data_IF_176746220046
#
_entry.id   IF_176746220046
#
_cell.length_a   1.000
_cell.length_b   1.000
_cell.length_c   1.000
_cell.angle_alpha   90.00
_cell.angle_beta   90.00
_cell.angle_gamma   90.00
#
_symmetry.space_group_name_H-M   'P 1'
#
loop_
_entity.id
_entity.type
_entity.pdbx_description
1 polymer ?
#
# COMPACT_ATOMS: atom_id res chain seq x y z
N UNK A 1 25.36 15.68 -8.23
CA UNK A 1 24.40 14.24 -8.78
C UNK A 1 25.53 13.44 -9.72
N UNK A 2 25.50 12.04 -9.41
CA UNK A 2 26.06 10.65 -10.15
C UNK A 2 25.65 10.87 -11.36
N UNK A 3 26.65 10.44 -12.40
CA UNK A 3 26.00 10.01 -13.57
C UNK A 3 24.44 8.93 -13.00
N UNK A 4 24.09 8.12 -12.45
CA UNK A 4 23.07 7.53 -12.29
C UNK A 4 21.94 8.07 -12.21
N UNK A 5 22.12 9.10 -11.57
CA UNK A 5 21.28 10.36 -10.70
C UNK A 5 20.97 10.90 -12.00
N UNK A 6 21.48 11.34 -13.22
CA UNK A 6 21.10 11.92 -14.29
C UNK A 6 20.35 10.74 -15.25
N UNK A 7 20.92 9.32 -15.70
CA UNK A 7 20.00 8.79 -15.86
C UNK A 7 18.45 8.64 -15.43
N UNK A 8 18.44 8.34 -13.97
CA UNK A 8 17.59 8.58 -13.22
C UNK A 8 16.44 9.34 -13.53
N UNK A 9 16.81 10.81 -13.45
CA UNK A 9 16.39 12.31 -13.80
C UNK A 9 16.04 12.00 -15.31
N UNK A 10 16.56 11.44 -16.01
CA UNK A 10 16.18 11.49 -17.55
C UNK A 10 15.32 10.22 -17.80
N UNK A 11 15.15 9.36 -17.00
CA UNK A 11 13.86 8.54 -17.01
C UNK A 11 13.03 8.39 -16.70
N UNK A 12 12.63 9.47 -15.62
CA UNK A 12 11.67 10.04 -14.79
C UNK A 12 11.41 10.94 -16.01
N UNK A 13 11.99 11.89 -16.21
CA UNK A 13 11.49 12.97 -17.58
C UNK A 13 10.60 12.47 -18.30
N UNK A 14 11.32 11.13 -18.96
CA UNK A 14 10.60 9.85 -20.36
C UNK A 14 9.03 9.59 -19.81
N UNK A 15 9.15 9.56 -18.27
CA UNK A 15 7.98 9.02 -17.73
C UNK A 15 6.84 10.01 -17.42
N UNK A 16 7.19 11.14 -16.56
CA UNK A 16 6.50 12.07 -16.46
C UNK A 16 5.89 13.22 -17.93
N UNK A 17 6.85 13.47 -19.20
CA UNK A 17 6.69 14.39 -19.76
C UNK A 17 7.55 13.73 -21.23
N UNK A 18 6.92 12.47 -21.78
CA UNK A 18 7.97 12.16 -22.67
C UNK A 18 7.87 12.72 -24.40
N UNK A 19 8.50 13.17 -25.17
CA UNK A 19 9.22 13.78 -25.99
C UNK A 19 8.67 12.86 -27.62
N UNK A 20 7.99 13.30 -28.26
CA UNK A 20 7.66 12.28 -29.50
C UNK A 20 8.76 11.34 -29.98
N UNK A 21 10.16 11.83 -29.70
CA UNK A 21 10.86 11.43 -30.01
C UNK A 21 11.46 10.02 -29.46
N UNK A 22 11.00 9.95 -28.02
CA UNK A 22 11.02 8.75 -27.43
C UNK A 22 10.61 7.81 -27.71
N UNK A 23 9.37 7.30 -28.23
CA UNK A 23 8.69 6.68 -28.36
C UNK A 23 9.47 5.94 -29.91
N UNK A 24 9.30 4.36 -29.59
CA UNK A 24 9.48 3.21 -30.43
C UNK A 24 8.34 3.05 -31.29
N UNK A 25 8.22 3.02 -32.63
CA UNK A 25 7.26 2.30 -33.71
C UNK A 25 7.44 0.59 -33.16
N UNK A 26 6.65 0.07 -32.73
CA UNK A 26 6.21 -1.27 -32.99
C UNK A 26 5.76 -1.77 -34.21
N UNK A 27 6.37 -2.10 -34.80
CA UNK A 27 6.01 -2.85 -36.39
C UNK A 27 4.78 -3.81 -35.95
N UNK A 28 4.77 -4.65 -34.68
CA UNK A 28 3.46 -5.66 -34.77
C UNK A 28 2.39 -5.08 -34.38
N UNK A 29 2.59 -4.07 -33.59
CA UNK A 29 1.10 -3.47 -32.86
C UNK A 29 0.68 -2.74 -33.51
N UNK A 30 1.54 -1.91 -34.42
CA UNK A 30 1.33 -0.61 -35.92
C UNK A 30 1.03 0.34 -34.42
N UNK A 31 2.27 0.88 -33.49
CA UNK A 31 1.73 1.57 -32.46
C UNK A 31 3.49 2.39 -32.16
N UNK A 32 3.00 3.46 -31.47
CA UNK A 32 3.98 3.99 -31.12
C UNK A 32 4.43 3.84 -29.60
N UNK A 33 5.22 3.38 -28.74
CA UNK A 33 5.57 2.48 -27.63
C UNK A 33 6.36 3.46 -26.82
N UNK A 34 6.41 3.71 -25.47
CA UNK A 34 7.16 4.36 -25.01
C UNK A 34 8.00 3.36 -23.98
N UNK A 35 9.56 3.36 -24.32
CA UNK A 35 9.85 2.20 -24.21
C UNK A 35 10.56 1.75 -23.02
N UNK A 36 9.58 2.29 -21.60
CA UNK A 36 10.53 2.09 -20.69
C UNK A 36 8.71 1.99 -19.40
N UNK A 37 8.04 1.53 -20.48
CA UNK A 37 6.83 0.81 -19.77
C UNK A 37 7.04 -0.27 -20.23
N UNK A 38 6.79 -1.47 -19.23
CA UNK A 38 6.63 -2.90 -19.44
C UNK A 38 5.52 -3.42 -20.38
N UNK A 39 5.63 -4.13 -21.27
CA UNK A 39 4.24 -5.17 -21.56
C UNK A 39 3.44 -5.29 -20.89
N UNK A 40 2.21 -4.87 -21.12
CA UNK A 40 0.94 -5.57 -20.06
C UNK A 40 0.13 -6.50 -20.93
N UNK A 41 0.04 -7.62 -20.35
CA UNK A 41 -0.99 -8.63 -21.02
C UNK A 41 -2.48 -8.93 -20.37
N UNK A 42 -3.25 -9.15 -21.12
CA UNK A 42 -4.72 -9.16 -20.27
C UNK A 42 -5.60 -7.62 -20.22
N UNK A 43 -6.82 -7.78 -20.74
CA UNK A 43 -7.86 -7.00 -21.08
C UNK A 43 -9.30 -6.98 -20.04
N UNK A 44 -8.88 -6.34 -18.76
CA UNK A 44 -9.85 -6.32 -18.07
C UNK A 44 -10.75 -4.60 -17.80
N UNK A 45 -9.76 -3.68 -18.46
CA UNK A 45 -10.10 -2.78 -18.17
C UNK A 45 -10.91 -1.72 -19.17
N UNK A 46 -11.26 -2.66 -20.31
CA UNK A 46 -12.14 -2.29 -21.62
C UNK A 46 -12.81 -1.29 -21.38
N UNK A 47 -13.63 -1.69 -20.28
CA UNK A 47 -15.31 -1.10 -20.02
C UNK A 47 -15.53 0.36 -19.18
N UNK A 48 -14.68 0.66 -18.47
CA UNK A 48 -14.65 2.07 -17.56
C UNK A 48 -14.29 2.96 -18.94
N UNK A 49 -12.89 2.71 -19.68
CA UNK A 49 -12.96 3.56 -21.07
C UNK A 49 -14.01 3.61 -22.07
N UNK A 50 -14.74 2.67 -22.30
CA UNK A 50 -16.07 2.51 -23.35
C UNK A 50 -16.93 3.03 -22.83
N UNK A 51 -17.59 3.37 -21.61
CA UNK A 51 -18.95 4.41 -21.15
C UNK A 51 -18.25 5.85 -21.27
N UNK A 52 -17.10 6.33 -20.35
CA UNK A 52 -16.82 7.53 -20.48
C UNK A 52 -16.15 8.20 -22.38
N UNK A 53 -15.58 7.39 -22.83
CA UNK A 53 -14.99 7.44 -24.66
C UNK A 53 -16.31 7.50 -25.49
N UNK A 54 -17.74 6.88 -25.28
CA UNK A 54 -18.43 6.87 -26.15
C UNK A 54 -19.67 7.93 -25.73
N UNK A 55 -19.20 8.81 -24.83
CA UNK A 55 -20.12 9.92 -24.33
C UNK A 55 -21.64 10.01 -24.24
N UNK A 56 -21.91 8.99 -24.21
CA UNK A 56 -23.22 8.06 -23.53
C UNK A 56 -23.60 8.38 -22.50
N UNK A 57 -23.12 8.94 -21.07
CA UNK A 57 -23.29 9.08 -20.01
C UNK A 57 -24.81 9.38 -19.67
N UNK A 58 -25.32 10.36 -19.74
CA UNK A 58 -26.65 11.06 -20.26
C UNK A 58 -27.68 9.75 -20.05
N UNK A 59 -27.54 9.20 -21.64
CA UNK A 59 -28.54 8.21 -22.07
C UNK A 59 -28.31 6.80 -21.28
N UNK A 60 -27.55 6.99 -20.39
CA UNK A 60 -26.85 5.56 -19.06
C UNK A 60 -28.31 5.90 -17.81
N UNK A 61 -28.38 7.69 -17.79
CA UNK A 61 -28.77 8.09 -16.22
C UNK A 61 -30.27 7.81 -16.61
N UNK A 62 -30.70 8.44 -17.99
CA UNK A 62 -32.17 8.30 -18.87
C UNK A 62 -32.61 6.78 -18.62
N UNK A 63 -31.87 5.61 -19.21
CA UNK A 63 -32.45 4.35 -18.68
C UNK A 63 -32.29 4.08 -17.67
N UNK A 64 -31.75 4.88 -16.81
CA UNK A 64 -31.76 3.64 -15.03
C UNK A 64 -33.40 4.77 -14.55
N UNK A 65 -33.68 5.93 -14.80
CA UNK A 65 -34.79 7.00 -14.56
C UNK A 65 -36.35 6.44 -15.22
N UNK A 66 -35.78 5.81 -16.33
CA UNK A 66 -37.32 5.38 -17.16
C UNK A 66 -36.90 4.11 -17.99
N UNK A 67 -36.19 3.32 -17.72
CA UNK A 67 -36.33 1.80 -17.76
C UNK A 67 -35.64 1.80 -19.66
N UNK A 68 -35.82 0.87 -20.02
CA UNK A 68 -35.69 0.58 -21.82
C UNK A 68 -36.91 0.58 -22.63
N UNK A 69 -38.08 1.98 -22.38
CA UNK A 69 -38.72 2.21 -22.90
C UNK A 69 -38.87 3.02 -24.01
N UNK A 70 -40.24 3.17 -24.77
CA UNK A 70 -40.46 3.82 -25.94
C UNK A 70 -39.30 4.75 -26.33
N UNK A 71 -38.75 5.25 -24.97
CA UNK A 71 -38.07 6.84 -25.19
C UNK A 71 -36.48 6.30 -25.80
N UNK A 72 -36.38 5.23 -26.03
CA UNK A 72 -34.75 4.79 -26.66
C UNK A 72 -35.24 4.29 -28.05
N UNK A 73 -36.15 4.02 -28.13
CA UNK A 73 -36.47 3.90 -29.91
C UNK A 73 -36.78 5.40 -30.42
N UNK A 74 -37.44 6.00 -29.52
CA UNK A 74 -37.62 7.83 -29.90
C UNK A 74 -36.27 8.42 -30.27
N UNK A 75 -35.07 7.80 -29.61
CA UNK A 75 -33.40 7.94 -29.35
C UNK A 75 -32.68 7.67 -30.52
N UNK A 76 -33.34 6.58 -31.01
CA UNK A 76 -32.83 5.51 -32.14
C UNK A 76 -32.93 6.55 -33.53
N UNK A 77 -34.51 6.54 -33.62
CA UNK A 77 -35.10 7.20 -34.69
C UNK A 77 -34.55 8.54 -34.89
N UNK A 78 -34.29 9.62 -33.49
CA UNK A 78 -33.89 10.36 -33.58
C UNK A 78 -32.52 10.72 -34.11
N UNK A 79 -31.44 9.74 -33.65
CA UNK A 79 -30.41 9.54 -34.57
C UNK A 79 -29.90 9.67 -35.56
N UNK A 80 -30.78 8.57 -36.13
CA UNK A 80 -30.81 8.34 -37.42
C UNK A 80 -31.49 9.09 -38.33
N UNK A 81 -32.44 9.65 -37.82
CA UNK A 81 -33.05 11.07 -39.33
C UNK A 81 -31.55 12.62 -39.17
N UNK A 82 -30.79 11.78 -37.70
CA UNK A 82 -29.96 13.48 -37.49
C UNK A 82 -28.71 13.23 -37.76
N UNK A 83 -28.32 11.91 -38.43
CA UNK A 83 -27.54 11.20 -38.64
C UNK A 83 -26.11 11.20 -37.05
N UNK A 84 -26.71 11.25 -36.03
CA UNK A 84 -26.27 11.69 -34.97
C UNK A 84 -25.84 10.67 -34.03
N UNK A 85 -24.45 10.21 -33.72
CA UNK A 85 -23.97 9.16 -32.76
C UNK A 85 -24.63 9.64 -31.41
N UNK A 86 -24.75 10.89 -30.88
CA UNK A 86 -25.56 11.38 -29.67
C UNK A 86 -24.23 10.89 -28.32
N UNK A 87 -22.95 11.15 -28.89
CA UNK A 87 -22.38 12.13 -27.60
C UNK A 87 -22.34 12.91 -27.21
N UNK A 88 -22.50 12.97 -26.44
CA UNK A 88 -22.95 14.41 -25.15
C UNK A 88 -22.04 15.50 -26.17
N UNK A 89 -20.58 15.43 -25.93
CA UNK A 89 -20.01 16.74 -26.16
C UNK A 89 -20.33 17.11 -28.24
N UNK A 90 -20.88 16.07 -28.98
CA UNK A 90 -21.42 16.66 -30.39
C UNK A 90 -22.63 16.83 -30.42
N UNK A 91 -23.39 16.86 -29.40
CA UNK A 91 -25.04 17.57 -29.55
C UNK A 91 -24.80 18.64 -29.29
N UNK A 92 -25.19 19.49 -30.57
CA UNK A 92 -25.41 20.47 -31.20
C UNK A 92 -26.55 21.59 -30.38
N UNK A 93 -26.50 22.51 -30.19
CA UNK A 93 -27.66 23.41 -29.70
C UNK A 93 -29.07 23.29 -30.33
N UNK A 94 -28.97 23.11 -31.85
CA UNK A 94 -30.24 22.66 -32.41
C UNK A 94 -30.80 21.58 -31.98
N UNK A 95 -29.65 20.27 -32.02
CA UNK A 95 -29.80 19.21 -31.67
C UNK A 95 -30.72 18.91 -30.29
N UNK A 96 -29.94 19.63 -29.30
CA UNK A 96 -30.19 20.12 -27.75
C UNK A 96 -31.80 20.25 -27.49
N UNK A 97 -32.14 21.57 -28.57
CA UNK A 97 -33.49 21.79 -28.46
C UNK A 97 -34.49 20.73 -29.04
N UNK A 98 -34.41 19.97 -29.88
CA UNK A 98 -34.78 19.16 -30.63
C UNK A 98 -35.17 18.24 -29.44
N UNK A 99 -33.82 17.34 -29.32
CA UNK A 99 -33.77 16.49 -27.96
C UNK A 99 -34.93 16.34 -26.77
N UNK A 100 -34.56 18.01 -26.34
CA UNK A 100 -35.56 18.38 -25.26
C UNK A 100 -36.85 18.30 -25.53
N UNK A 101 -37.61 18.67 -26.77
CA UNK A 101 -38.39 18.47 -27.12
C UNK A 101 -39.11 17.01 -27.37
N UNK A 102 -37.94 16.05 -27.66
CA UNK A 102 -38.01 14.80 -27.73
C UNK A 102 -39.03 14.03 -26.53
N UNK A 103 -37.79 14.34 -25.30
CA UNK A 103 -37.51 13.98 -24.02
C UNK A 103 -38.28 14.45 -23.06
N UNK A 104 -39.51 15.83 -23.32
CA UNK A 104 -40.50 16.30 -22.80
C UNK A 104 -41.67 15.22 -22.70
N UNK A 105 -41.90 14.53 -23.94
CA UNK A 105 -43.09 13.33 -23.85
C UNK A 105 -42.86 12.22 -22.60
N UNK A 106 -41.39 12.14 -22.30
CA UNK A 106 -40.94 11.54 -21.04
C UNK A 106 -41.17 12.22 -19.98
N UNK A 107 -41.24 13.21 -19.96
CA UNK A 107 -41.14 14.22 -18.35
C UNK A 107 -39.61 14.22 -17.98
N UNK A 108 -38.45 13.85 -19.08
CA UNK A 108 -37.11 14.23 -18.56
C UNK A 108 -36.69 15.09 -19.93
N UNK A 109 -35.39 15.45 -19.73
CA UNK A 109 -34.69 16.34 -20.36
C UNK A 109 -33.55 16.67 -20.62
N UNK A 110 -32.43 16.50 -21.74
CA UNK A 110 -31.50 16.50 -22.07
C UNK A 110 -30.40 17.55 -20.86
N UNK A 111 -29.74 16.78 -20.04
CA UNK A 111 -29.09 17.44 -19.54
C UNK A 111 -27.39 17.04 -19.75
N UNK A 112 -25.90 18.15 -19.97
CA UNK A 112 -24.96 17.76 -20.15
C UNK A 112 -24.50 17.24 -19.05
N UNK A 113 -24.12 15.90 -18.50
CA UNK A 113 -23.88 15.08 -17.58
C UNK A 113 -21.82 15.12 -16.83
N UNK A 114 -21.15 15.35 -17.94
CA UNK A 114 -20.14 15.70 -18.17
C UNK A 114 -19.46 16.94 -18.44
N UNK A 115 -19.41 17.68 -16.93
CA UNK A 115 -18.93 18.90 -16.49
C UNK A 115 -17.61 18.68 -15.53
N UNK A 116 -17.06 19.68 -15.49
CA UNK A 116 -16.08 20.18 -14.35
C UNK A 116 -16.72 20.35 -12.74
N UNK A 117 -16.22 18.75 -12.14
CA UNK A 117 -16.07 19.07 -10.78
C UNK A 117 -17.02 17.16 -10.13
N UNK A 118 -16.59 16.44 -11.57
CA UNK A 118 -17.23 15.06 -11.06
C UNK A 118 -16.73 14.62 -9.43
N UNK A 119 -17.38 13.74 -8.97
CA UNK A 119 -16.87 12.95 -7.38
C UNK A 119 -16.62 11.41 -7.68
N UNK A 120 -16.17 11.42 -8.33
CA UNK A 120 -15.57 9.90 -8.54
C UNK A 120 -15.60 8.27 -7.45
N UNK A 121 -15.54 9.11 -5.84
CA UNK A 121 -15.73 8.49 -5.16
C UNK A 121 -16.80 7.74 -4.91
N UNK A 122 -18.29 8.08 -5.65
CA UNK A 122 -19.12 7.20 -5.69
C UNK A 122 -19.31 6.00 -7.09
N UNK A 123 -18.11 6.18 -7.67
CA UNK A 123 -18.00 5.44 -8.93
C UNK A 123 -18.48 3.77 -9.09
N UNK A 124 -17.17 3.14 -7.63
CA UNK A 124 -17.15 1.74 -7.89
C UNK A 124 -18.42 0.73 -8.04
N UNK A 125 -19.72 1.52 -7.57
CA UNK A 125 -21.02 0.79 -7.29
C UNK A 125 -21.58 1.02 -8.61
N UNK A 126 -21.05 2.14 -9.23
CA UNK A 126 -21.71 1.98 -10.88
C UNK A 126 -21.39 1.13 -12.19
N UNK A 127 -20.25 0.69 -11.75
CA UNK A 127 -19.26 0.07 -12.46
C UNK A 127 -19.63 -1.49 -12.56
N UNK A 128 -19.83 -2.02 -11.51
CA UNK A 128 -20.09 -3.51 -11.06
C UNK A 128 -21.26 -4.11 -12.25
N UNK A 129 -22.02 -3.21 -12.40
CA UNK A 129 -23.38 -3.36 -13.42
C UNK A 129 -22.69 -3.30 -15.17
N UNK A 130 -21.67 -2.63 -15.53
CA UNK A 130 -21.29 -2.42 -16.35
C UNK A 130 -20.81 -3.69 -17.35
N UNK A 131 -20.12 -4.24 -16.58
CA UNK A 131 -18.78 -5.54 -16.37
C UNK A 131 -19.02 -6.34 -17.95
N UNK A 132 -20.39 -6.81 -18.57
CA UNK A 132 -20.75 -8.15 -19.25
C UNK A 132 -20.75 -7.01 -20.78
N UNK A 133 -19.72 -7.34 -21.71
CA UNK A 133 -19.79 -7.16 -23.14
C UNK A 133 -20.64 -7.17 -23.94
N UNK A 134 -22.05 -7.83 -23.09
CA UNK A 134 -23.21 -8.06 -24.04
C UNK A 134 -24.24 -7.45 -23.08
N UNK A 135 -24.32 -6.51 -21.99
CA UNK A 135 -24.96 -5.72 -21.97
C UNK A 135 -25.69 -4.74 -22.89
N UNK A 136 -27.03 -4.73 -22.80
CA UNK A 136 -27.50 -3.61 -23.58
C UNK A 136 -26.93 -2.53 -23.52
N UNK A 137 -26.44 -1.51 -22.80
CA UNK A 137 -25.77 -0.52 -23.01
C UNK A 137 -24.99 -0.23 -23.77
N UNK A 138 -23.84 -1.68 -24.01
CA UNK A 138 -23.12 -1.75 -24.92
C UNK A 138 -23.11 -2.04 -26.34
N UNK A 139 -24.69 -2.58 -26.39
CA UNK A 139 -25.14 -2.64 -27.45
C UNK A 139 -25.86 -1.56 -28.21
N UNK A 140 -26.26 -0.75 -27.48
CA UNK A 140 -27.39 0.47 -27.87
C UNK A 140 -26.34 1.51 -28.49
N UNK A 141 -24.70 1.63 -27.42
CA UNK A 141 -24.08 2.38 -27.80
C UNK A 141 -23.31 2.08 -29.02
N UNK A 142 -22.85 1.00 -29.17
CA UNK A 142 -22.80 0.98 -31.00
C UNK A 142 -24.04 0.67 -32.01
N UNK A 143 -25.08 0.58 -31.78
CA UNK A 143 -26.39 1.18 -32.39
C UNK A 143 -25.96 2.34 -32.90
N UNK A 144 -25.97 3.69 -32.12
CA UNK A 144 -25.43 4.81 -32.45
C UNK A 144 -24.56 5.05 -33.23
N UNK A 145 -23.88 4.43 -33.18
CA UNK A 145 -22.50 4.87 -34.06
C UNK A 145 -22.83 3.96 -35.75
N UNK A 146 -23.19 3.05 -35.29
CA UNK A 146 -23.81 3.01 -36.94
C UNK A 146 -24.93 2.81 -37.63
N UNK A 147 -25.50 3.85 -36.61
CA UNK A 147 -26.48 4.72 -37.23
C UNK A 147 -25.57 6.62 -38.06
N UNK A 148 -24.68 6.42 -37.16
CA UNK A 148 -24.19 7.71 -37.52
C UNK A 148 -23.50 7.60 -38.60
N UNK A 149 -22.81 6.64 -39.34
CA UNK A 149 -22.13 5.91 -40.28
C UNK A 149 -23.41 5.21 -41.57
N UNK A 150 -24.53 5.33 -41.06
CA UNK A 150 -25.72 4.97 -42.07
C UNK A 150 -25.62 3.17 -42.39
N UNK A 151 -24.98 2.64 -41.25
CA UNK A 151 -24.11 1.41 -41.81
C UNK A 151 -25.61 0.33 -40.51
N UNK A 152 -26.28 0.76 -39.79
CA UNK A 152 -27.53 -0.51 -39.33
C UNK A 152 -28.14 -0.46 -40.39
N UNK A 153 -28.23 -2.07 -40.32
CA UNK A 153 -29.48 -3.02 -40.92
C UNK A 153 -30.57 -2.37 -40.96
N UNK A 154 -31.59 -2.38 -42.20
CA UNK A 154 -32.89 -1.69 -41.87
C UNK A 154 -33.56 -3.62 -41.14
N UNK A 155 -34.50 -3.63 -40.03
CA UNK A 155 -34.64 -4.59 -39.28
C UNK A 155 -34.30 -5.59 -38.65
N UNK A 156 -32.72 -4.60 -37.85
CA UNK A 156 -32.30 -5.58 -37.19
C UNK A 156 -32.40 -5.68 -35.99
N UNK A 157 -33.43 -4.22 -35.50
CA UNK A 157 -34.30 -4.15 -34.10
C UNK A 157 -36.13 -4.60 -34.45
N UNK A 158 -36.36 -5.32 -33.22
CA UNK A 158 -37.97 -5.58 -33.52
C UNK A 158 -38.24 -4.70 -32.06
N UNK A 159 -39.05 -3.51 -32.86
CA UNK A 159 -39.33 -2.24 -31.70
C UNK A 159 -41.10 -2.77 -31.22
N UNK A 160 -41.30 -4.05 -30.94
CA UNK A 160 -42.85 -4.70 -31.07
C UNK A 160 -42.58 -5.19 -29.99
N UNK A 161 -41.47 -6.07 -29.42
CA UNK A 161 -40.91 -6.35 -28.14
C UNK A 161 -40.32 -5.73 -27.11
N UNK A 162 -40.44 -5.68 -25.91
CA UNK A 162 -39.24 -5.27 -25.41
C UNK A 162 -38.41 -4.97 -25.59
N UNK A 163 -37.45 -3.43 -25.71
CA UNK A 163 -36.19 -3.12 -26.35
C UNK A 163 -35.36 -3.72 -25.75
N UNK A 164 -35.21 -4.15 -24.22
CA UNK A 164 -34.11 -4.14 -23.48
C UNK A 164 -33.61 -5.67 -23.94
N UNK A 165 -34.95 -6.86 -23.76
CA UNK A 165 -34.96 -8.08 -24.80
C UNK A 165 -34.06 -8.28 -25.92
N UNK A 166 -34.87 -7.24 -26.46
CA UNK A 166 -33.84 -7.60 -27.60
C UNK A 166 -32.27 -6.87 -28.28
N UNK A 167 -32.34 -5.65 -27.31
CA UNK A 167 -30.14 -5.44 -27.35
C UNK A 167 -30.26 -6.54 -26.77
N UNK A 168 -30.82 -7.44 -25.55
CA UNK A 168 -29.90 -8.70 -25.21
C UNK A 168 -29.37 -9.68 -25.97
N UNK A 169 -30.44 -10.42 -27.29
CA UNK A 169 -30.72 -11.31 -27.62
C UNK A 169 -30.07 -10.92 -29.23
N UNK A 170 -29.68 -9.74 -29.41
CA UNK A 170 -28.82 -9.27 -30.67
C UNK A 170 -27.84 -8.44 -30.43
N UNK A 171 -26.77 -8.58 -29.08
CA UNK A 171 -26.03 -7.75 -28.68
C UNK A 171 -24.84 -8.92 -29.35
N UNK A 172 -24.59 -9.67 -29.99
CA UNK A 172 -23.46 -10.71 -30.50
C UNK A 172 -23.14 -10.61 -31.69
N UNK A 173 -24.41 -10.01 -32.32
CA UNK A 173 -24.48 -10.02 -33.80
C UNK A 173 -24.06 -8.47 -34.05
N UNK A 174 -25.02 -7.21 -33.44
CA UNK A 174 -25.05 -6.23 -33.48
C UNK A 174 -23.16 -5.78 -33.30
N UNK A 175 -22.61 -6.72 -32.20
CA UNK A 175 -20.92 -6.86 -31.63
C UNK A 175 -19.99 -7.04 -32.91
N UNK A 176 -20.69 -8.21 -33.48
CA UNK A 176 -20.06 -8.43 -34.57
C UNK A 176 -19.82 -7.75 -36.21
N UNK A 177 -21.21 -7.26 -36.49
CA UNK A 177 -21.40 -6.31 -37.11
C UNK A 177 -20.55 -5.18 -37.34
N UNK A 178 -20.54 -4.42 -36.30
CA UNK A 178 -19.86 -3.30 -35.59
C UNK A 178 -18.04 -3.16 -35.75
N UNK A 179 -17.54 -4.54 -35.54
CA UNK A 179 -16.67 -5.25 -35.43
C UNK A 179 -16.27 -5.24 -37.29
N UNK A 180 -16.95 -5.65 -37.46
CA UNK A 180 -16.71 -5.85 -39.24
C UNK A 180 -16.62 -4.49 -40.17
N UNK A 181 -17.50 -3.73 -39.43
CA UNK A 181 -17.16 -2.00 -39.85
C UNK A 181 -16.10 -1.26 -39.66
N UNK A 182 -15.91 -1.76 -38.69
CA UNK A 182 -14.42 -1.18 -37.55
C UNK A 182 -13.34 -1.27 -38.71
N UNK A 183 -13.11 -2.96 -38.64
CA UNK A 183 -12.05 -3.64 -39.28
C UNK A 183 -12.25 -2.99 -40.51
N UNK A 184 -13.11 -2.43 -41.45
CA UNK A 184 -12.99 -2.09 -42.71
C UNK A 184 -13.05 -0.55 -42.91
N UNK A 185 -13.15 0.02 -41.61
CA UNK A 185 -12.47 2.01 -41.65
C UNK A 185 -14.17 2.42 -41.67
N UNK A 186 -15.02 1.66 -42.28
CA UNK A 186 -16.43 2.49 -42.07
C UNK A 186 -17.23 2.95 -41.06
N UNK A 187 -16.57 2.82 -39.70
CA UNK A 187 -16.89 3.36 -38.76
C UNK A 187 -15.81 4.25 -38.32
N UNK A 188 -16.28 5.85 -37.77
CA UNK A 188 -14.77 6.53 -37.94
C UNK A 188 -13.83 5.57 -36.43
N UNK A 189 -12.84 6.49 -36.94
CA UNK A 189 -11.39 4.93 -36.56
C UNK A 189 -11.06 5.55 -35.30
N UNK A 190 -11.40 7.01 -34.26
CA UNK A 190 -11.36 7.31 -33.01
C UNK A 190 -12.43 8.57 -32.61
N UNK A 191 -12.74 8.14 -32.04
CA UNK A 191 -14.11 8.98 -30.95
C UNK A 191 -13.00 10.58 -30.69
N UNK A 192 -12.76 11.44 -31.13
CA UNK A 192 -11.99 12.45 -30.95
C UNK A 192 -12.33 12.95 -29.31
N UNK A 193 -11.93 12.67 -28.36
CA UNK A 193 -12.21 13.33 -27.17
C UNK A 193 -11.83 15.15 -27.09
N UNK A 194 -13.07 15.70 -26.69
CA UNK A 194 -12.48 16.96 -26.44
C UNK A 194 -11.43 17.66 -25.42
N UNK A 195 -10.56 18.58 -25.43
CA UNK A 195 -9.51 18.68 -24.79
C UNK A 195 -10.17 19.05 -23.29
N UNK A 196 -11.08 19.52 -22.88
CA UNK A 196 -11.62 19.25 -21.94
C UNK A 196 -11.89 18.12 -21.15
N UNK A 197 -12.30 17.33 -21.59
CA UNK A 197 -12.81 15.56 -21.33
C UNK A 197 -11.56 14.98 -21.33
N UNK A 198 -10.27 15.05 -21.97
CA UNK A 198 -9.00 14.38 -21.61
C UNK A 198 -8.72 15.13 -20.15
N UNK A 199 -8.55 16.68 -20.29
CA UNK A 199 -8.14 17.07 -18.85
C UNK A 199 -9.55 16.72 -17.46
N UNK A 200 -10.09 16.34 -17.82
CA UNK A 200 -10.96 15.89 -16.68
C UNK A 200 -10.88 14.70 -16.79
N UNK A 201 -10.18 13.44 -17.50
CA UNK A 201 -9.64 11.86 -17.41
C UNK A 201 -8.27 12.30 -16.66
N UNK A 202 -7.47 13.18 -16.88
CA UNK A 202 -6.30 13.39 -16.47
C UNK A 202 -6.67 14.03 -15.39
N UNK A 203 -7.08 14.53 -14.26
CA UNK A 203 -7.25 14.90 -13.29
C UNK A 203 -7.96 13.65 -12.27
N UNK A 204 -8.52 12.93 -12.80
CA UNK A 204 -9.47 12.30 -12.07
C UNK A 204 -8.54 10.45 -12.78
N UNK A 205 -7.38 10.18 -13.19
CA UNK A 205 -6.99 9.34 -13.35
C UNK A 205 -5.30 9.10 -12.42
N UNK A 206 -5.06 9.79 -11.46
CA UNK A 206 -4.24 9.93 -10.76
C UNK A 206 -4.36 8.05 -9.36
N UNK A 207 -2.96 7.74 -9.23
CA UNK A 207 -3.23 6.54 -8.91
C UNK A 207 -3.43 6.97 -7.42
N UNK A 208 -4.55 6.22 -6.80
CA UNK A 208 -5.29 6.28 -5.42
C UNK A 208 -4.66 4.92 -4.81
N UNK A 209 -4.68 5.44 -3.25
CA UNK A 209 -4.53 4.50 -2.48
C UNK A 209 -5.55 4.51 -1.47
N UNK A 210 -6.00 3.12 -1.26
CA UNK A 210 -6.97 2.97 0.00
C UNK A 210 -6.32 2.82 1.47
N UNK A 211 -7.08 3.73 2.05
CA UNK A 211 -6.54 3.54 3.43
C UNK A 211 -6.94 2.51 4.46
N UNK A 212 -5.89 2.09 4.81
CA UNK A 212 -5.96 0.68 5.90
C UNK A 212 -5.71 1.31 6.84
N UNK A 213 -5.96 0.76 7.77
CA UNK A 213 -6.33 0.64 9.32
C UNK A 213 -4.86 0.18 9.94
N UNK A 214 -4.22 0.94 11.19
CA UNK A 214 -3.37 -0.21 11.47
C UNK A 214 -3.55 -1.24 12.12
N UNK A 215 -2.87 -2.29 12.89
CA UNK A 215 -3.15 -3.68 13.02
C UNK A 215 -3.20 -3.34 14.49
N UNK A 216 -1.86 -2.41 15.15
CA UNK A 216 -1.68 -2.39 16.52
C UNK A 216 -1.82 -0.84 17.25
N UNK A 217 -2.39 -0.50 18.44
CA UNK A 217 -2.25 0.52 19.28
C UNK A 217 -2.15 0.17 20.23
N UNK A 218 -0.79 1.11 20.31
CA UNK A 218 -0.35 0.75 21.69
C UNK A 218 -0.73 1.62 22.81
N UNK A 219 -1.17 1.01 24.33
CA UNK A 219 -1.29 1.38 25.23
C UNK A 219 -0.85 2.38 26.35
N UNK A 220 -1.41 3.19 26.22
CA UNK A 220 -0.60 4.80 26.64
C UNK A 220 -0.80 4.85 28.16
N UNK A 221 0.43 4.70 29.27
CA UNK A 221 0.09 4.98 30.54
C UNK A 221 -0.30 3.35 31.43
N UNK A 222 -0.29 2.52 30.53
CA UNK A 222 -0.44 0.79 31.56
C UNK A 222 0.06 1.25 32.79
N UNK A 223 -0.53 1.26 33.93
CA UNK A 223 -0.48 0.66 35.06
C UNK A 223 0.74 -0.72 35.54
N UNK A 224 1.78 -0.36 36.13
CA UNK A 224 2.83 -0.92 36.54
C UNK A 224 3.66 -1.45 35.25
N UNK A 225 3.70 -0.74 33.75
CA UNK A 225 4.29 -1.03 33.08
C UNK A 225 5.39 -2.00 33.57
N UNK A 226 5.93 -3.02 32.85
CA UNK A 226 6.86 -3.49 32.88
C UNK A 226 8.66 -3.25 32.22
N UNK A 227 8.11 -2.47 31.22
CA UNK A 227 9.23 -2.60 30.17
C UNK A 227 9.82 -1.18 31.01
N UNK A 228 9.26 -0.50 31.49
CA UNK A 228 9.33 0.55 32.44
C UNK A 228 9.98 0.40 33.62
N UNK A 229 8.83 -0.06 34.98
CA UNK A 229 9.13 -0.66 36.41
C UNK A 229 10.85 -1.27 36.49
N UNK A 230 10.69 -2.50 35.23
CA UNK A 230 12.26 -3.13 35.37
C UNK A 230 13.25 -2.50 35.92
N UNK A 231 13.35 -1.55 34.43
CA UNK A 231 14.66 -1.17 34.28
C UNK A 231 15.32 -0.09 35.44
N UNK A 232 14.11 0.28 36.38
CA UNK A 232 14.27 1.44 37.24
C UNK A 232 14.40 0.42 38.43
N UNK A 233 13.48 -0.96 38.80
CA UNK A 233 14.31 -1.45 39.95
C UNK A 233 15.47 -2.13 39.87
N UNK A 234 16.29 -2.24 38.74
CA UNK A 234 17.46 -2.77 38.40
C UNK A 234 18.51 -1.81 38.14
N UNK A 235 17.85 -0.29 38.00
CA UNK A 235 19.32 0.50 38.45
C UNK A 235 19.32 0.86 39.67
N UNK A 236 18.13 0.83 40.41
CA UNK A 236 18.27 0.66 42.12
C UNK A 236 19.36 0.14 42.97
N UNK A 237 19.26 -1.85 42.42
CA UNK A 237 19.84 -2.03 42.76
C UNK A 237 21.18 -3.17 42.11
N UNK A 238 21.37 -2.67 41.23
CA UNK A 238 22.75 -2.84 40.19
C UNK A 238 23.52 -3.20 40.57
N UNK A 239 24.15 -2.84 42.10
CA UNK A 239 25.34 -2.84 42.61
C UNK A 239 25.04 -4.60 43.30
N UNK A 240 24.04 -5.19 43.48
CA UNK A 240 23.85 -6.24 44.21
C UNK A 240 23.86 -8.28 43.18
N UNK A 241 24.01 -7.15 42.02
CA UNK A 241 24.14 -8.24 40.75
C UNK A 241 26.05 -8.68 40.63
N UNK A 242 26.00 -9.46 40.62
CA UNK A 242 27.41 -10.15 39.76
C UNK A 242 27.25 -9.76 38.49
N UNK A 243 29.53 -9.56 37.94
CA UNK A 243 29.32 -8.92 37.10
C UNK A 243 28.79 -9.90 36.01
N UNK A 244 28.73 -11.20 36.24
CA UNK A 244 28.47 -11.85 34.92
C UNK A 244 26.33 -12.02 34.53
N UNK A 245 26.23 -11.65 35.73
CA UNK A 245 24.47 -11.45 35.80
C UNK A 245 24.30 -9.96 35.27
N UNK A 246 25.10 -8.78 35.46
CA UNK A 246 25.19 -7.75 34.91
C UNK A 246 24.88 -8.16 33.13
N UNK A 247 25.80 -8.41 32.79
CA UNK A 247 25.61 -8.44 31.37
C UNK A 247 24.75 -9.45 30.44
N UNK A 248 23.92 -10.26 31.09
CA UNK A 248 23.32 -10.69 30.87
C UNK A 248 21.92 -9.97 31.24
N UNK A 249 21.47 -9.14 32.09
CA UNK A 249 20.58 -8.39 32.28
C UNK A 249 20.62 -6.87 31.39
N UNK A 250 21.80 -6.38 31.26
CA UNK A 250 22.03 -5.48 30.48
C UNK A 250 21.34 -5.61 29.27
N UNK A 251 22.02 -7.00 28.44
CA UNK A 251 21.05 -7.69 26.96
C UNK A 251 19.38 -7.17 27.10
N UNK A 252 18.69 -7.77 28.55
CA UNK A 252 17.36 -7.96 28.47
C UNK A 252 16.90 -6.63 28.58
N UNK A 253 17.62 -5.47 29.49
CA UNK A 253 17.26 -4.70 29.09
C UNK A 253 17.28 -3.47 28.29
N UNK A 254 18.12 -4.00 27.18
CA UNK A 254 18.11 -2.82 25.90
C UNK A 254 16.88 -3.84 25.43
N UNK A 255 16.99 -4.79 25.00
CA UNK A 255 15.48 -5.20 24.61
C UNK A 255 14.36 -4.67 24.72
N UNK A 256 14.00 -4.76 26.25
CA UNK A 256 12.83 -3.39 27.26
C UNK A 256 12.86 -2.11 26.40
N UNK A 257 14.03 -1.51 26.53
CA UNK A 257 14.16 -0.41 25.86
C UNK A 257 13.50 0.16 24.64
N UNK A 258 14.19 -0.91 23.73
CA UNK A 258 13.53 -0.67 22.27
C UNK A 258 12.46 -0.81 22.51
N UNK A 259 11.52 -1.90 22.94
CA UNK A 259 10.06 -1.98 23.36
C UNK A 259 9.93 -0.52 23.92
N UNK A 260 10.04 -0.08 24.98
CA UNK A 260 9.40 1.07 25.49
C UNK A 260 9.54 2.26 23.74
N UNK A 261 10.66 2.16 23.21
CA UNK A 261 10.74 3.31 22.10
C UNK A 261 9.77 3.10 21.15
N UNK A 262 10.02 2.18 20.59
CA UNK A 262 8.49 1.59 19.81
C UNK A 262 6.87 2.24 19.84
N UNK A 263 7.01 2.13 21.51
CA UNK A 263 5.39 2.23 21.38
C UNK A 263 5.00 3.77 21.18
N UNK A 264 6.07 4.55 21.54
CA UNK A 264 5.79 6.11 21.20
C UNK A 264 5.19 6.78 20.38
N UNK A 265 5.13 5.69 18.75
CA UNK A 265 4.93 6.16 17.74
C UNK A 265 3.76 4.66 16.93
N UNK A 266 2.48 5.05 16.76
CA UNK A 266 1.53 4.16 16.16
C UNK A 266 2.63 3.57 14.96
N UNK A 267 3.32 4.60 14.17
CA UNK A 267 3.80 4.17 12.83
C UNK A 267 5.18 3.27 12.89
N UNK A 268 5.87 3.40 14.02
CA UNK A 268 6.86 2.38 14.57
C UNK A 268 6.96 1.42 14.66
N UNK A 269 5.59 0.87 15.62
CA UNK A 269 4.87 -0.15 16.28
C UNK A 269 4.17 -0.56 14.77
N UNK A 270 3.89 -0.55 14.18
CA UNK A 270 3.24 -1.13 12.49
C UNK A 270 4.56 -1.18 11.66
N UNK A 271 5.42 -0.55 11.60
CA UNK A 271 6.28 -0.15 10.34
C UNK A 271 7.12 -1.16 9.86
N UNK A 272 8.64 -0.85 9.50
CA UNK A 272 9.62 -0.95 9.37
C UNK A 272 10.49 -1.16 10.94
N UNK A 273 10.27 -0.41 11.06
CA UNK A 273 10.86 0.10 12.91
C UNK A 273 10.53 -1.46 13.43
N UNK A 274 9.43 -2.01 13.59
CA UNK A 274 9.31 -2.75 14.11
C UNK A 274 9.59 -4.11 14.02
N UNK A 275 10.02 -4.48 12.61
CA UNK A 275 10.42 -5.45 11.44
C UNK A 275 12.19 -5.11 12.61
N UNK A 276 12.73 -3.93 12.34
CA UNK A 276 14.08 -3.93 12.18
C UNK A 276 14.30 -4.41 13.82
N UNK A 277 13.62 -3.78 14.49
CA UNK A 277 13.25 -3.81 16.31
C UNK A 277 13.45 -5.80 16.77
N UNK A 278 12.75 -6.17 15.97
CA UNK A 278 12.20 -8.08 16.04
C UNK A 278 13.41 -8.60 15.96
N UNK A 279 14.16 -8.32 14.72
CA UNK A 279 15.95 -8.84 14.47
C UNK A 279 16.59 -8.26 15.47
N UNK A 280 17.02 -7.22 16.04
CA UNK A 280 17.45 -6.81 16.92
C UNK A 280 17.13 -7.91 18.55
N UNK A 281 16.48 -7.49 18.90
CA UNK A 281 15.49 -8.40 20.26
C UNK A 281 16.21 -9.91 19.80
N UNK A 282 15.55 -10.49 18.74
CA UNK A 282 16.24 -11.92 18.61
C UNK A 282 17.80 -11.82 18.95
N UNK A 283 18.81 -11.41 17.74
CA UNK A 283 20.19 -10.92 18.15
C UNK A 283 20.12 -10.97 19.59
N UNK A 284 19.46 -10.23 20.25
CA UNK A 284 20.47 -9.86 21.89
C UNK A 284 20.00 -11.27 22.62
N UNK A 285 19.06 -12.22 22.04
CA UNK A 285 18.22 -13.29 22.70
C UNK A 285 19.34 -14.49 22.54
N UNK A 286 19.41 -14.65 20.75
CA UNK A 286 20.30 -16.06 21.26
C UNK A 286 21.72 -15.72 21.03
N UNK A 287 22.03 -14.46 21.29
CA UNK A 287 23.39 -13.92 21.97
C UNK A 287 23.62 -14.17 23.49
N UNK A 288 22.06 -14.32 24.18
CA UNK A 288 22.77 -14.22 25.49
C UNK A 288 22.42 -15.91 25.93
N UNK A 289 21.80 -16.08 24.90
CA UNK A 289 21.86 -18.26 25.16
C UNK A 289 22.82 -18.71 24.57
N UNK A 290 23.88 -18.15 23.46
CA UNK A 290 25.26 -18.73 23.72
C UNK A 290 26.15 -18.11 24.40
N UNK A 291 26.06 -17.12 24.93
CA UNK A 291 27.38 -16.52 26.44
C UNK A 291 26.80 -17.52 27.45
N UNK A 292 25.61 -17.58 27.81
CA UNK A 292 25.09 -18.98 29.01
C UNK A 292 26.01 -20.20 28.63
N UNK A 293 25.88 -20.59 27.49
CA UNK A 293 25.56 -22.11 27.20
C UNK A 293 27.41 -22.48 26.94
N UNK A 294 28.01 -21.68 26.46
CA UNK A 294 29.44 -21.61 26.30
C UNK A 294 30.18 -21.71 27.44
N UNK A 295 29.94 -20.85 28.62
CA UNK A 295 30.23 -20.22 29.51
C UNK A 295 31.39 -18.75 29.11
N UNK A 296 30.89 -18.38 27.73
CA UNK A 296 31.59 -16.80 27.73
C UNK A 296 31.66 -15.47 28.02
N UNK A 297 30.74 -15.33 29.13
CA UNK A 297 30.19 -14.41 29.19
C UNK A 297 31.11 -13.55 30.08
N UNK A 298 32.41 -13.66 30.53
CA UNK A 298 33.77 -13.15 31.23
C UNK A 298 33.80 -12.12 30.00
N UNK A 299 34.29 -13.42 29.37
CA UNK A 299 35.23 -13.07 27.92
C UNK A 299 34.81 -12.07 26.59
N UNK A 300 33.16 -11.99 26.72
CA UNK A 300 32.53 -11.22 26.20
C UNK A 300 32.37 -9.71 26.50
N UNK A 301 32.32 -9.61 28.12
CA UNK A 301 32.39 -8.20 28.72
C UNK A 301 33.42 -7.52 28.56
N UNK A 302 34.57 -8.08 28.73
CA UNK A 302 36.23 -7.29 28.21
C UNK A 302 36.20 -6.99 27.19
N UNK A 303 35.82 -8.00 26.19
CA UNK A 303 35.64 -7.33 24.73
C UNK A 303 35.09 -6.44 24.53
N UNK A 304 33.26 -6.25 24.60
CA UNK A 304 32.92 -5.53 25.18
C UNK A 304 33.05 -3.76 25.36
N UNK A 305 34.03 -3.75 26.94
CA UNK A 305 34.61 -2.62 27.49
C UNK A 305 35.67 -2.23 26.60
N UNK A 306 36.61 -2.88 25.64
CA UNK A 306 37.39 -2.65 25.04
C UNK A 306 37.21 -2.39 23.31
N UNK A 307 36.02 -2.14 22.80
CA UNK A 307 35.59 -2.02 22.06
C UNK A 307 35.10 -0.69 22.15
N UNK A 308 34.36 -0.59 23.41
CA UNK A 308 33.88 1.08 23.84
C UNK A 308 35.29 1.93 24.21
N UNK A 309 36.01 1.11 24.64
CA UNK A 309 37.48 2.05 24.71
C UNK A 309 38.20 2.70 22.94
N UNK A 310 37.86 1.52 22.63
CA UNK A 310 38.35 2.41 21.18
C UNK A 310 37.62 3.31 20.20
N UNK A 311 35.99 2.56 20.72
CA UNK A 311 35.24 3.61 19.67
C UNK A 311 34.88 5.23 20.77
N UNK A 312 35.55 5.29 21.61
CA UNK A 312 35.58 6.17 22.25
C UNK A 312 36.95 7.08 22.12
N UNK A 313 38.02 6.60 21.84
CA UNK A 313 39.58 6.68 21.13
C UNK A 313 39.30 7.53 19.68
N UNK A 314 38.45 6.52 19.35
CA UNK A 314 38.11 6.92 17.90
C UNK A 314 37.63 8.39 17.12
N UNK A 315 36.34 8.55 18.55
CA UNK A 315 35.74 9.90 18.62
C UNK A 315 36.43 11.24 19.10
N UNK A 316 37.41 11.08 20.03
CA UNK A 316 38.10 12.37 20.15
C UNK A 316 38.96 13.20 19.60
N UNK A 317 38.12 13.16 18.08
CA UNK A 317 38.94 13.73 16.74
C UNK A 317 37.38 14.60 16.16
N UNK A 318 36.39 14.62 17.29
CA UNK A 318 35.16 15.29 16.76
C UNK A 318 34.97 16.59 17.88
N UNK A 319 34.49 17.79 17.37
CA UNK A 319 33.60 18.45 18.43
C UNK A 319 32.32 18.62 19.49
N UNK A 320 31.68 17.69 19.03
CA UNK A 320 30.48 18.11 19.54
C UNK A 320 29.87 16.73 20.27
N UNK A 321 30.82 16.10 21.40
CA UNK A 321 30.23 15.76 22.17
C UNK A 321 30.77 16.17 23.65
N UNK A 322 29.99 16.74 24.38
CA UNK A 322 30.63 16.93 25.67
C UNK A 322 31.53 16.27 26.71
N UNK A 323 31.00 15.15 26.77
CA UNK A 323 31.20 14.08 27.89
C UNK A 323 32.17 12.97 27.47
N UNK A 324 33.50 12.98 26.42
CA UNK A 324 33.96 11.71 26.28
C UNK A 324 35.11 11.73 27.45
N UNK A 325 35.40 12.78 27.78
CA UNK A 325 36.68 12.45 29.14
C UNK A 325 35.64 11.32 29.98
N UNK A 326 34.35 11.86 30.30
CA UNK A 326 33.51 10.97 31.53
C UNK A 326 33.79 9.70 31.34
N UNK A 327 33.31 9.35 29.61
CA UNK A 327 33.18 8.09 29.52
C UNK A 327 34.43 7.06 29.47
N UNK A 328 35.44 8.02 29.01
CA UNK A 328 36.79 7.33 28.93
C UNK A 328 37.39 6.97 30.88
N UNK A 329 37.23 8.23 31.18
CA UNK A 329 37.21 7.68 32.66
C UNK A 329 36.82 6.50 33.33
N UNK A 330 35.45 6.60 33.07
CA UNK A 330 34.11 5.92 33.52
C UNK A 330 35.10 4.14 33.12
N UNK A 331 35.45 4.14 31.75
CA UNK A 331 35.72 3.23 30.91
C UNK A 331 37.20 2.34 31.97
N UNK A 332 37.77 3.17 31.76
CA UNK A 332 39.49 2.99 32.39
C UNK A 332 39.30 2.44 33.76
N UNK A 333 38.37 2.95 34.62
CA UNK A 333 38.13 2.45 35.69
C UNK A 333 36.85 1.28 36.16
N UNK A 334 36.67 0.65 34.96
CA UNK A 334 35.05 0.00 34.85
C UNK A 334 34.17 0.61 35.88
N UNK A 335 33.50 1.31 35.76
CA UNK A 335 32.54 2.05 36.02
C UNK A 335 31.36 2.40 35.20
N UNK A 336 31.14 1.74 33.99
CA UNK A 336 30.14 1.39 33.01
C UNK A 336 29.27 0.10 33.12
N UNK A 337 28.15 0.69 33.61
CA UNK A 337 26.74 -0.19 34.26
C UNK A 337 25.55 0.75 33.22
N UNK A 338 24.83 0.12 32.69
CA UNK A 338 24.59 -1.50 32.05
C UNK A 338 26.37 -1.41 30.98
N UNK A 339 26.75 -2.70 30.96
CA UNK A 339 27.95 -3.13 30.14
C UNK A 339 27.05 -3.21 28.97
N UNK A 340 28.05 -2.45 27.92
CA UNK A 340 28.26 -2.35 26.25
C UNK A 340 27.86 -3.41 25.98
N UNK A 341 26.91 -3.26 25.14
CA UNK A 341 26.73 -4.61 24.10
C UNK A 341 27.29 -4.12 22.74
N UNK A 342 27.72 -5.37 21.88
CA UNK A 342 28.49 -5.71 21.11
C UNK A 342 28.53 -6.85 19.97
N UNK A 343 28.17 -6.71 18.95
CA UNK A 343 27.51 -7.82 17.96
C UNK A 343 29.04 -8.50 17.57
N UNK A 344 30.40 -7.47 17.37
CA UNK A 344 31.47 -8.12 16.56
C UNK A 344 32.34 -9.66 17.34
N UNK A 345 31.56 -9.74 18.50
CA UNK A 345 32.28 -10.46 18.98
C UNK A 345 32.25 -12.52 18.50
N UNK A 346 30.59 -11.92 18.04
CA UNK A 346 30.13 -13.19 17.38
C UNK A 346 31.15 -13.59 16.03
N UNK A 347 31.59 -14.13 15.49
CA UNK A 347 32.11 -14.37 14.30
C UNK A 347 31.82 -15.43 13.41
N UNK A 348 30.91 -15.93 13.27
CA UNK A 348 30.14 -16.96 13.05
C UNK A 348 28.88 -16.07 11.92
N UNK A 349 28.18 -17.17 11.21
CA UNK A 349 26.93 -16.16 10.78
C UNK A 349 26.00 -16.09 12.02
N UNK A 350 25.02 -15.90 11.90
CA UNK A 350 23.85 -15.58 12.95
C UNK A 350 23.18 -17.36 12.98
N UNK A 351 22.88 -17.85 11.63
CA UNK A 351 22.40 -18.95 11.44
C UNK A 351 22.90 -19.89 11.87
N UNK A 352 24.55 -19.91 11.73
CA UNK A 352 24.66 -21.09 12.23
C UNK A 352 25.22 -21.02 13.67
N UNK A 353 25.26 -20.13 14.18
CA UNK A 353 24.61 -19.88 15.92
C UNK A 353 23.44 -20.46 16.28
N UNK A 354 22.33 -19.87 15.36
CA UNK A 354 20.80 -20.42 15.60
C UNK A 354 20.99 -22.08 15.43
N UNK A 355 21.67 -22.12 14.74
CA UNK A 355 21.66 -24.19 14.30
C UNK A 355 21.98 -24.42 15.66
N UNK A 356 23.15 -24.31 16.09
CA UNK A 356 24.49 -24.92 17.38
C UNK A 356 23.14 -23.86 18.49
N UNK A 357 22.59 -23.33 18.74
CA UNK A 357 21.45 -23.09 19.88
C UNK A 357 20.13 -23.89 19.67
N UNK A 358 19.96 -25.09 18.62
CA UNK A 358 18.68 -25.27 18.28
C UNK A 358 17.57 -24.27 18.06
N UNK A 359 17.99 -23.44 17.79
CA UNK A 359 17.05 -21.71 17.46
C UNK A 359 16.82 -21.62 16.08
N UNK A 360 17.15 -23.04 14.96
CA UNK A 360 17.22 -22.56 13.54
C UNK A 360 15.42 -22.43 13.45
N UNK A 361 14.59 -22.83 13.55
CA UNK A 361 13.30 -22.33 13.71
C UNK A 361 12.78 -21.08 13.93
N UNK A 362 12.94 -20.69 14.65
CA UNK A 362 13.06 -18.93 15.53
C UNK A 362 13.60 -18.42 14.34
N UNK A 363 15.28 -18.70 14.04
CA UNK A 363 15.90 -17.68 13.22
C UNK A 363 15.34 -17.94 11.54
N UNK A 364 14.81 -18.62 11.23
CA UNK A 364 13.91 -18.63 10.05
C UNK A 364 12.77 -17.77 10.19
N UNK A 365 11.66 -18.09 11.31
CA UNK A 365 10.73 -16.86 11.83
C UNK A 365 10.89 -15.29 12.01
N UNK A 366 11.88 -15.48 12.85
CA UNK A 366 12.43 -13.76 13.15
C UNK A 366 13.36 -13.44 12.30
N UNK A 367 14.68 -13.89 11.87
CA UNK A 367 15.89 -13.42 11.13
C UNK A 367 15.45 -13.41 9.76
N UNK A 368 15.70 -14.17 8.89
CA UNK A 368 15.20 -14.13 7.55
C UNK A 368 14.15 -13.31 7.00
N UNK A 369 13.43 -13.35 7.57
CA UNK A 369 12.42 -12.06 6.89
C UNK A 369 12.13 -10.66 7.43
N UNK A 370 12.74 -10.26 8.92
CA UNK A 370 13.24 -8.93 9.06
C UNK A 370 14.33 -8.83 8.38
N UNK A 371 15.58 -9.43 8.79
CA UNK A 371 16.85 -8.80 7.67
C UNK A 371 16.64 -8.39 6.19
N UNK A 372 15.34 -8.44 5.38
CA UNK A 372 15.32 -8.29 4.17
C UNK A 372 14.64 -6.90 4.37
N UNK A 373 14.02 -6.06 5.40
CA UNK A 373 14.15 -4.76 5.99
C UNK A 373 15.21 -4.15 6.39
N UNK A 374 15.97 -4.27 6.83
CA UNK A 374 17.54 -4.05 7.32
C UNK A 374 17.85 -3.75 6.03
N UNK A 375 18.18 -4.16 5.12
CA UNK A 375 18.86 -4.28 3.66
C UNK A 375 18.38 -3.54 2.44
N UNK A 376 16.64 -3.06 3.16
CA UNK A 376 15.75 -2.57 2.12
C UNK A 376 15.83 -3.56 0.67
N UNK A 377 15.89 -4.40 1.25
CA UNK A 377 15.40 -5.67 -0.52
C UNK A 377 13.96 -5.34 -0.80
N UNK A 378 14.16 -5.80 -2.06
CA UNK A 378 13.38 -5.65 -2.85
C UNK A 378 11.83 -6.16 -2.14
N UNK A 379 11.65 -7.31 -1.72
CA UNK A 379 10.98 -7.96 -0.21
C UNK A 379 10.33 -7.30 0.41
N UNK A 380 11.22 -5.66 1.09
CA UNK A 380 11.05 -4.77 2.13
C UNK A 380 10.60 -3.82 1.47
N UNK A 381 10.98 -3.44 0.39
CA UNK A 381 10.01 -2.58 -0.61
C UNK A 381 8.34 -3.08 -0.92
N UNK A 382 8.33 -3.51 -1.18
CA UNK A 382 7.34 -4.77 -1.60
C UNK A 382 5.86 -4.19 -0.53
N UNK A 383 6.92 -4.78 0.53
CA UNK A 383 6.16 -5.31 1.66
C UNK A 383 5.43 -4.18 2.42
N UNK A 384 6.62 -2.99 2.68
CA UNK A 384 6.53 -1.86 3.29
C UNK A 384 6.32 -0.44 2.40
N UNK A 385 6.33 -0.18 1.24
CA UNK A 385 6.28 0.76 0.49
C UNK A 385 5.24 0.92 -0.58
N UNK A 386 4.92 -0.31 -1.50
CA UNK A 386 4.28 -0.72 -2.60
C UNK A 386 2.86 -1.19 -1.83
N UNK A 387 1.96 -0.70 -2.65
CA UNK A 387 0.71 -1.14 -2.52
C UNK A 387 -0.18 -1.11 -3.56
N UNK A 388 -1.35 -1.69 -3.65
CA UNK A 388 -1.91 -1.90 -4.97
C UNK A 388 -3.05 -0.78 -5.15
N UNK A 389 -2.97 -0.06 -6.26
CA UNK A 389 -3.61 1.20 -6.47
C UNK A 389 -4.89 1.14 -6.38
N UNK A 390 -5.88 1.39 -5.72
CA UNK A 390 -7.06 1.57 -5.85
C UNK A 390 -8.09 1.82 -7.38
N UNK A 391 -7.31 2.65 -7.61
CA UNK A 391 -7.96 3.16 -9.12
C UNK A 391 -8.49 2.36 -10.19
N UNK A 392 -9.69 1.62 -10.23
CA UNK A 392 -9.87 0.11 -11.16
C UNK A 392 -9.10 0.54 -12.47
N UNK A 393 -8.59 1.79 -13.13
CA UNK A 393 -7.88 1.72 -14.31
C UNK A 393 -6.74 1.36 -14.19
N UNK A 394 -6.31 1.10 -12.74
CA UNK A 394 -5.08 1.19 -12.69
C UNK A 394 -4.37 -0.62 -12.18
N UNK A 395 -5.40 -1.11 -12.68
CA UNK A 395 -5.73 -3.04 -12.28
C UNK A 395 -3.80 -3.52 -12.39
N UNK A 396 -4.04 -4.20 -11.23
CA UNK A 396 -2.33 -4.58 -11.04
C UNK A 396 -1.27 -3.46 -10.83
N UNK A 397 -1.30 -2.57 -11.02
CA UNK A 397 -0.26 -1.18 -10.51
C UNK A 397 -0.28 -1.13 -8.82
N UNK A 398 1.04 -1.53 -9.10
CA UNK A 398 1.51 -0.94 -8.09
C UNK A 398 2.31 0.06 -8.08
N UNK A 399 1.87 1.08 -6.29
CA UNK A 399 1.68 2.37 -6.05
C UNK A 399 2.22 2.51 -4.83
N UNK A 400 2.80 3.93 -4.60
CA UNK A 400 3.33 4.13 -3.53
C UNK A 400 2.15 4.27 -1.95
N UNK A 401 2.37 3.79 -0.93
CA UNK A 401 1.70 3.60 0.16
C UNK A 401 1.99 4.86 1.13
N UNK A 402 1.28 5.98 1.21
CA UNK A 402 1.48 6.84 2.25
C UNK A 402 1.65 6.32 3.26
N UNK A 403 1.01 5.12 3.81
CA UNK A 403 0.60 4.44 4.83
C UNK A 403 1.95 3.76 5.55
N UNK A 404 2.04 3.37 6.84
CA UNK A 404 3.04 2.28 7.28
C UNK A 404 2.71 1.19 6.73
N UNK A 405 4.26 0.39 6.84
CA UNK A 405 3.37 -0.82 6.14
C UNK A 405 2.97 -1.83 7.34
N UNK A 406 2.28 -3.00 6.49
CA UNK A 406 0.75 -3.41 7.49
C UNK A 406 1.35 -5.20 7.06
N UNK A 407 2.41 -5.66 6.57
CA UNK A 407 2.40 -6.89 5.96
C UNK A 407 3.40 -7.69 7.59
N UNK A 408 3.71 -6.45 7.77
CA UNK A 408 5.15 -7.29 9.20
C UNK A 408 3.57 -7.34 10.33
N UNK A 409 3.82 -8.39 10.88
CA UNK A 409 3.13 -8.70 11.23
C UNK A 409 4.51 -8.73 13.10
N UNK A 410 5.10 -8.10 12.82
CA UNK A 410 6.26 -7.87 14.02
C UNK A 410 5.97 -7.99 15.65
N UNK A 411 4.79 -7.17 16.01
CA UNK A 411 4.52 -6.86 17.47
C UNK A 411 4.65 -8.10 18.21
N UNK A 412 3.63 -9.08 17.44
CA UNK A 412 3.65 -10.56 18.24
C UNK A 412 4.36 -11.51 18.68
N UNK A 413 5.58 -11.12 17.13
CA UNK A 413 6.99 -11.80 17.49
C UNK A 413 8.11 -10.93 18.45
N UNK A 414 8.22 -9.36 18.65
CA UNK A 414 8.46 -9.29 19.59
C UNK A 414 8.46 -9.44 21.16
N UNK A 415 7.04 -10.17 21.46
CA UNK A 415 6.72 -10.65 22.72
C UNK A 415 6.88 -12.17 22.71
N UNK A 416 7.24 -12.58 21.78
CA UNK A 416 7.52 -14.35 21.97
C UNK A 416 8.99 -14.38 21.91
N UNK A 417 9.78 -13.42 21.31
CA UNK A 417 11.43 -13.24 22.08
C UNK A 417 11.12 -12.68 23.28
N UNK A 418 10.90 -11.60 23.27
CA UNK A 418 11.42 -10.97 24.55
C UNK A 418 10.73 -12.22 25.88
N UNK A 419 9.36 -12.85 25.51
CA UNK A 419 9.26 -13.84 26.97
C UNK A 419 10.06 -15.20 27.14
N UNK A 420 10.63 -15.57 25.97
CA UNK A 420 11.79 -16.48 25.38
C UNK A 420 12.83 -15.73 26.13
N UNK A 421 13.07 -14.61 26.18
CA UNK A 421 14.83 -13.69 26.79
C UNK A 421 14.25 -13.61 28.14
N UNK A 422 13.43 -13.45 28.62
CA UNK A 422 13.24 -13.19 30.74
C UNK A 422 13.22 -15.20 30.68
N UNK A 423 12.46 -15.62 29.96
CA UNK A 423 12.74 -17.28 30.50
C UNK A 423 13.99 -17.32 30.77
N UNK A 424 15.26 -17.34 29.67
CA UNK A 424 16.32 -17.92 29.66
C UNK A 424 17.38 -17.18 30.64
N UNK A 425 16.64 -15.49 31.94
CA UNK A 425 17.15 -14.89 32.32
C UNK A 425 17.17 -15.69 33.04
N UNK A 426 15.56 -16.18 34.28
CA UNK A 426 14.86 -16.82 35.03
C UNK A 426 16.20 -18.10 35.25
N UNK A 427 15.92 -18.82 33.94
CA UNK A 427 16.92 -20.21 34.19
C UNK A 427 18.48 -19.89 34.56
N UNK A 428 18.93 -19.23 34.15
CA UNK A 428 20.44 -18.54 34.55
C UNK A 428 20.56 -18.82 35.92
N UNK A 429 19.73 -17.20 36.49
CA UNK A 429 19.80 -17.06 37.82
C UNK A 429 19.16 -17.54 38.91
N UNK A 430 18.55 -18.96 38.17
CA UNK A 430 18.02 -20.07 38.92
C UNK A 430 16.49 -20.26 39.70
N UNK A 431 16.09 -18.42 39.34
CA UNK A 431 14.70 -18.10 40.03
C UNK A 431 13.70 -18.05 39.36
N UNK A 432 12.22 -17.92 39.55
CA UNK A 432 11.58 -16.99 38.42
C UNK A 432 10.95 -15.75 38.81
N UNK A 433 12.11 -15.07 38.68
CA UNK A 433 12.06 -13.32 39.25
C UNK A 433 11.53 -12.61 38.09
N UNK A 434 11.32 -12.77 37.06
CA UNK A 434 11.07 -12.24 36.07
C UNK A 434 9.51 -12.84 35.24
N UNK A 435 8.41 -11.78 34.99
CA UNK A 435 7.23 -12.90 34.75
C UNK A 435 6.95 -12.56 32.89
N UNK A 436 6.28 -13.37 32.16
CA UNK A 436 6.10 -13.10 31.31
C UNK A 436 4.94 -11.74 30.65
N UNK A 437 5.09 -11.75 29.99
CA UNK A 437 4.19 -10.29 29.55
C UNK A 437 3.49 -10.53 28.30
N UNK A 438 2.19 -10.60 28.58
CA UNK A 438 1.40 -10.60 27.77
C UNK A 438 1.31 -9.06 26.27
N UNK A 439 0.82 -9.51 25.18
CA UNK A 439 1.00 -8.95 24.38
C UNK A 439 -0.30 -7.87 24.29
N UNK A 440 -1.64 -8.63 24.96
CA UNK A 440 -3.07 -7.58 25.43
C UNK A 440 -2.82 -6.75 26.14
N UNK A 441 -2.18 -6.75 27.20
CA UNK A 441 -1.71 -6.09 28.17
C UNK A 441 -1.40 -4.92 27.35
N UNK A 442 -0.48 -4.64 26.56
CA UNK A 442 0.02 -3.24 26.05
C UNK A 442 -0.43 -2.90 24.39
N UNK A 443 -1.51 -3.91 23.62
CA UNK A 443 -1.97 -3.19 22.52
C UNK A 443 -3.05 -3.39 22.51
N UNK A 444 -3.87 -2.57 21.95
CA UNK A 444 -5.10 -3.03 21.33
C UNK A 444 -5.14 -3.13 19.76
N UNK A 445 -5.99 -4.73 19.55
CA UNK A 445 -5.90 -4.93 18.04
C UNK A 445 -7.22 -4.42 17.05
N UNK A 446 -8.17 -3.43 17.88
CA UNK A 446 -9.03 -2.58 17.10
C UNK A 446 -8.62 -1.44 17.62
N UNK A 447 -9.10 -0.46 16.62
CA UNK A 447 -8.97 1.29 16.82
C UNK A 447 -9.99 1.52 17.67
N UNK A 448 -11.21 0.90 17.77
CA UNK A 448 -12.64 1.49 18.18
C UNK A 448 -12.16 1.48 19.79
N UNK A 449 -11.60 0.54 20.41
CA UNK A 449 -11.21 -0.40 21.61
C UNK A 449 -10.11 1.32 22.38
N UNK A 450 -9.07 1.34 21.28
CA UNK A 450 -8.18 2.06 21.58
C UNK A 450 -8.86 3.74 21.93
N UNK A 451 -9.48 4.20 20.90
CA UNK A 451 -9.72 5.33 20.85
C UNK A 451 -11.04 5.97 22.14
N UNK A 452 -12.07 4.29 22.78
CA UNK A 452 -12.40 4.77 24.05
C UNK A 452 -11.37 4.60 25.12
N UNK A 453 -10.57 4.10 24.93
CA UNK A 453 -9.24 4.24 26.06
C UNK A 453 -8.56 5.25 26.20
N UNK A 454 -8.31 6.28 24.84
CA UNK A 454 -8.12 7.30 24.97
C UNK A 454 -8.74 8.27 25.86
N UNK A 455 -10.45 8.34 25.18
CA UNK A 455 -11.00 9.38 25.83
C UNK A 455 -11.46 9.23 27.12
N UNK A 456 -11.20 7.82 27.97
CA UNK A 456 -11.49 7.68 29.15
C UNK A 456 -10.07 8.19 29.75
N UNK A 457 -8.59 8.13 29.39
CA UNK A 457 -7.58 9.07 29.88
C UNK A 457 -7.75 10.16 30.17
N UNK A 458 -8.14 10.79 28.58
CA UNK A 458 -8.52 12.38 29.15
C UNK A 458 -9.67 12.92 30.49
N UNK A 459 -10.82 11.58 30.30
CA UNK A 459 -11.35 12.59 31.82
C UNK A 459 -11.01 12.30 32.91
N UNK A 460 -9.60 11.41 33.01
CA UNK A 460 -9.11 11.26 33.63
C UNK A 460 -7.96 11.98 34.12
N UNK A 461 -7.47 13.26 33.56
CA UNK A 461 -6.47 13.86 33.61
C UNK A 461 -6.82 15.47 33.79
N UNK A 462 -8.59 15.26 33.56
CA UNK A 462 -9.31 16.52 33.69
C UNK A 462 -9.64 16.75 35.32
#
# INVERSE_FOLDING_TARGET
>A
MTDRDLEFEEMLRKRTNPNIKDFKFDKKKSLFINPVVPEAKSSAGELYIYSLTVGHLWIIEEVKSLGFGDFIKDLILFAKRNKSDLLEWNISQSEEIELNQLLSKYNTTFERKIVSGMNIMKYKEELELLKEKNHPYHTLSRIFHMVKSNLLPEDILDYSNKLEDELEEKSSIINAIYLGFKAAGAVEEEIMLPKSVIDILKEFSPCMVEKKELKYYAKVGVENNYFERLPKLFSMNWDWLADNEKVIISKLLYSFKIIKELNYSLFAINGVLAAASTRILFDNYWQSKYLIENNEIQQYKEFALDRMRLHILKRTGKEDIEDIGILMLASNNDLLDPIPIHGDYFKKSARDYAIQLNLKDDYDKYYEYNSEFIHASLTAILSSLMVECANPEHLNHLTVSPSSSRYIDAIPHIFDIINAHISLVNEYLGEEILENVKLEDYFFKERESFLLYMESMQNEAE
#
